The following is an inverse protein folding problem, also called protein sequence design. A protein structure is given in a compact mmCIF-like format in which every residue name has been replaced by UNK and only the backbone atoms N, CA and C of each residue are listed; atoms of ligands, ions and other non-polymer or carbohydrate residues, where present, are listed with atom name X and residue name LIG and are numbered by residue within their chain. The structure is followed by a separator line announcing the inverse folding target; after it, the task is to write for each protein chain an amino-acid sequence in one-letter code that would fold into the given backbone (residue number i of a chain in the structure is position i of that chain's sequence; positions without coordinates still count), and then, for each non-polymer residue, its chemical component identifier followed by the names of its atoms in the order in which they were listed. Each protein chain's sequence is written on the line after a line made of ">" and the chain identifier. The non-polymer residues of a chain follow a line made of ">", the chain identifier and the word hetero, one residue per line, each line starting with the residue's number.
data_IF_599094926112
#
_entry.id   IF_599094926112
#
_cell.length_a   1.000
_cell.length_b   1.000
_cell.length_c   1.000
_cell.angle_alpha   90.00
_cell.angle_beta   90.00
_cell.angle_gamma   90.00
#
_symmetry.space_group_name_H-M   'P 1'
#
loop_
_entity.id
_entity.type
_entity.pdbx_description
1 polymer ?
#
# COMPACT_ATOMS: atom_id res chain seq x y z
N UNK A 1 -13.04 -6.79 1.71
CA UNK A 1 -12.04 -6.10 2.96
C UNK A 1 -12.31 -7.32 3.79
N UNK A 2 -12.51 -7.86 4.34
CA UNK A 2 -12.59 -8.96 5.42
C UNK A 2 -11.53 -9.98 5.07
N UNK A 3 -10.86 -10.58 6.09
CA UNK A 3 -10.03 -11.52 5.91
C UNK A 3 -10.75 -12.83 5.88
N UNK A 4 -10.22 -14.06 5.25
CA UNK A 4 -10.93 -15.14 4.70
C UNK A 4 -11.67 -15.87 5.67
N UNK A 5 -10.90 -15.77 6.82
CA UNK A 5 -10.92 -16.25 8.47
C UNK A 5 -11.41 -15.69 9.14
N UNK A 6 -11.50 -14.33 9.16
CA UNK A 6 -12.53 -13.84 9.79
C UNK A 6 -13.20 -12.40 9.00
N UNK A 7 -14.59 -12.65 9.07
CA UNK A 7 -15.31 -11.87 8.37
C UNK A 7 -15.36 -10.38 8.51
N UNK A 8 -15.29 -9.14 7.62
CA UNK A 8 -15.83 -8.06 7.98
C UNK A 8 -16.87 -7.67 7.70
N UNK A 9 -18.12 -8.29 9.00
CA UNK A 9 -19.60 -8.21 9.00
C UNK A 9 -19.88 -7.13 9.92
N UNK A 10 -21.57 -6.36 9.79
CA UNK A 10 -21.46 -5.19 10.72
C UNK A 10 -21.85 -6.06 12.23
N UNK A 11 -21.55 -4.99 13.12
CA UNK A 11 -21.19 -5.42 14.72
C UNK A 11 -22.63 -4.48 15.18
N UNK A 12 -22.49 -4.65 16.33
CA UNK A 12 -23.51 -4.10 16.97
C UNK A 12 -22.93 -3.44 17.91
N UNK A 13 -22.79 -2.33 18.58
CA UNK A 13 -21.93 -1.83 18.97
C UNK A 13 -21.90 -0.01 19.13
N UNK A 14 -22.10 0.69 20.31
CA UNK A 14 -21.69 1.78 19.92
C UNK A 14 -20.20 2.06 19.37
N UNK A 15 -20.30 3.75 17.82
CA UNK A 15 -19.13 3.66 17.37
C UNK A 15 -19.31 2.90 16.37
N UNK A 16 -20.11 1.47 16.00
CA UNK A 16 -19.98 0.71 14.62
C UNK A 16 -20.85 1.47 13.48
N UNK A 17 -20.57 1.09 12.12
CA UNK A 17 -21.36 1.64 11.05
C UNK A 17 -21.75 0.66 10.68
N UNK A 18 -22.76 -0.07 10.49
CA UNK A 18 -23.19 -1.05 9.99
C UNK A 18 -23.29 -0.79 8.34
N UNK A 19 -22.96 0.42 7.48
CA UNK A 19 -22.70 0.07 6.05
C UNK A 19 -22.00 -0.45 5.36
N UNK A 20 -22.82 -0.91 3.92
CA UNK A 20 -21.91 -2.14 3.31
C UNK A 20 -20.29 -0.92 3.10
N UNK A 21 -20.41 0.30 2.68
CA UNK A 21 -19.30 1.46 3.01
C UNK A 21 -19.08 1.98 3.87
N UNK A 22 -18.31 1.45 4.92
CA UNK A 22 -18.61 1.94 6.32
C UNK A 22 -17.44 3.32 6.45
N UNK A 23 -17.45 4.23 6.98
CA UNK A 23 -16.43 4.75 7.42
C UNK A 23 -14.98 4.45 8.16
N UNK A 24 -13.87 5.09 7.69
CA UNK A 24 -12.62 4.89 7.78
C UNK A 24 -12.51 4.06 9.67
N UNK A 25 -12.98 4.88 10.53
CA UNK A 25 -13.64 4.42 11.84
C UNK A 25 -13.74 3.04 12.55
N UNK A 26 -14.94 2.42 11.32
CA UNK A 26 -15.52 1.21 11.08
C UNK A 26 -13.80 -0.18 10.89
N UNK A 27 -13.20 0.41 9.72
CA UNK A 27 -12.33 -0.40 9.79
C UNK A 27 -11.03 -0.31 10.52
N UNK A 28 -11.37 0.45 11.36
CA UNK A 28 -10.41 0.91 12.83
C UNK A 28 -10.49 -0.20 13.79
N UNK A 29 -12.08 -0.08 13.59
CA UNK A 29 -12.39 -0.73 14.86
C UNK A 29 -12.26 -2.24 14.71
N UNK A 30 -12.68 -2.82 13.29
CA UNK A 30 -12.45 -3.89 12.98
C UNK A 30 -10.58 -4.98 13.32
N UNK A 31 -9.70 -4.03 12.67
CA UNK A 31 -8.21 -4.49 12.89
C UNK A 31 -7.79 -5.05 14.48
N UNK A 32 -8.40 -4.17 15.63
CA UNK A 32 -8.03 -4.48 16.99
C UNK A 32 -8.54 -5.71 16.95
N UNK A 33 -10.23 -5.77 16.86
CA UNK A 33 -11.48 -7.30 16.78
C UNK A 33 -10.09 -8.56 16.26
N UNK A 34 -10.01 -7.65 14.99
CA UNK A 34 -8.82 -9.23 14.54
C UNK A 34 -7.79 -9.59 15.25
N UNK A 35 -6.92 -8.63 15.69
CA UNK A 35 -5.96 -8.72 16.40
C UNK A 35 -6.22 -9.11 18.04
N UNK A 36 -7.09 -8.90 18.35
CA UNK A 36 -7.63 -9.53 20.02
C UNK A 36 -8.14 -11.00 19.74
N UNK A 37 -9.02 -11.44 18.65
CA UNK A 37 -9.35 -12.91 18.33
C UNK A 37 -7.92 -13.55 18.06
N UNK A 38 -6.82 -13.59 17.48
CA UNK A 38 -6.22 -13.98 17.57
C UNK A 38 -4.57 -13.88 18.11
N UNK A 39 -5.00 -13.11 19.50
CA UNK A 39 -3.70 -12.62 20.28
C UNK A 39 -2.62 -12.20 19.68
N UNK A 40 -2.78 -11.46 18.70
CA UNK A 40 -1.51 -10.81 17.87
C UNK A 40 -0.81 -9.66 18.33
N UNK A 41 -1.32 -9.64 19.45
CA UNK A 41 -0.55 -7.92 19.71
C UNK A 41 0.67 -8.12 20.91
N UNK A 42 0.76 -9.67 21.58
CA UNK A 42 1.79 -9.53 23.09
C UNK A 42 3.21 -9.80 21.39
N UNK A 43 2.91 -9.93 20.43
CA UNK A 43 4.55 -9.45 18.96
C UNK A 43 4.64 -8.61 18.54
N UNK A 44 3.83 -7.75 19.12
CA UNK A 44 3.89 -5.98 18.55
C UNK A 44 4.21 -4.95 19.28
N UNK A 45 5.40 -4.73 19.06
CA UNK A 45 6.26 -3.73 19.34
C UNK A 45 5.80 -2.26 19.01
N UNK A 46 4.88 -1.21 19.78
CA UNK A 46 4.53 -0.09 19.26
C UNK A 46 5.78 0.60 19.91
N UNK A 47 5.20 2.05 19.50
CA UNK A 47 6.25 3.39 19.33
C UNK A 47 7.85 2.69 19.07
N UNK A 48 8.11 1.93 18.80
CA UNK A 48 9.55 1.17 17.86
C UNK A 48 9.54 0.86 16.23
N UNK A 49 10.06 2.24 16.14
CA UNK A 49 10.69 2.67 14.83
C UNK A 49 11.80 2.18 13.94
N UNK A 50 12.31 0.91 13.35
CA UNK A 50 12.97 0.19 12.52
C UNK A 50 13.97 1.34 11.43
N UNK A 51 14.77 1.81 12.24
CA UNK A 51 16.05 2.96 11.36
C UNK A 51 17.20 2.10 10.22
N UNK A 52 17.58 0.55 10.79
CA UNK A 52 18.19 -0.23 9.61
C UNK A 52 17.64 -1.87 9.49
N UNK A 53 18.06 -2.31 8.50
CA UNK A 53 17.88 -3.57 8.36
C UNK A 53 19.34 -4.03 7.21
N UNK A 54 19.95 -4.61 8.08
CA UNK A 54 21.08 -5.70 6.76
C UNK A 54 21.48 -6.50 7.12
N UNK A 55 21.88 -7.64 6.10
CA UNK A 55 22.55 -8.90 6.42
C UNK A 55 23.73 -8.77 7.55
N UNK A 56 23.90 -9.43 8.19
CA UNK A 56 24.69 -9.76 8.84
C UNK A 56 26.24 -10.03 8.50
N UNK A 57 26.27 -10.73 7.64
CA UNK A 57 27.00 -10.91 6.36
C UNK A 57 26.96 -11.23 5.36
N UNK A 58 27.99 -10.89 4.24
CA UNK A 58 27.32 -11.31 2.81
C UNK A 58 28.17 -12.62 2.04
N UNK A 59 29.27 -13.14 3.14
CA UNK A 59 29.77 -14.31 2.78
C UNK A 59 28.96 -15.45 3.33
N UNK A 60 28.45 -15.84 4.58
CA UNK A 60 27.87 -16.71 4.44
C UNK A 60 27.03 -17.26 3.81
N UNK A 61 26.67 -19.07 4.19
CA UNK A 61 25.42 -19.78 3.63
C UNK A 61 24.24 -19.16 4.23
N UNK A 62 24.48 -18.75 5.62
CA UNK A 62 23.17 -18.83 6.26
C UNK A 62 23.37 -16.77 6.09
N UNK A 63 21.63 -15.96 5.69
CA UNK A 63 21.66 -15.37 5.52
C UNK A 63 20.70 -14.62 6.79
N UNK A 64 21.56 -14.30 7.77
CA UNK A 64 20.75 -13.63 8.90
C UNK A 64 20.47 -11.75 8.74
N UNK A 65 19.67 -11.31 9.33
CA UNK A 65 19.72 -9.95 9.04
C UNK A 65 19.70 -9.01 10.49
N UNK A 66 20.29 -8.08 10.35
CA UNK A 66 20.50 -7.22 11.94
C UNK A 66 19.63 -5.94 11.24
N UNK A 67 18.45 -5.81 12.40
CA UNK A 67 17.67 -4.75 12.05
C UNK A 67 17.78 -4.17 13.74
N UNK A 68 18.14 -2.81 13.43
CA UNK A 68 18.22 -1.60 14.20
C UNK A 68 17.10 -0.68 14.63
N UNK A 69 16.54 -1.13 15.48
CA UNK A 69 15.21 -0.17 15.96
C UNK A 69 15.58 0.67 16.94
N UNK A 70 14.56 2.07 16.83
CA UNK A 70 14.70 2.93 18.06
C UNK A 70 12.95 3.14 18.90
N UNK A 71 13.08 2.72 19.59
CA UNK A 71 11.77 3.05 20.94
C UNK A 71 11.67 4.02 21.03
N UNK A 72 10.52 4.81 21.34
CA UNK A 72 10.23 6.60 22.30
C UNK A 72 9.51 5.72 23.51
N UNK A 73 10.25 6.67 24.51
CA UNK A 73 9.71 5.91 25.93
C UNK A 73 8.62 7.83 26.28
N UNK A 74 7.78 7.51 26.91
CA UNK A 74 7.38 8.95 27.27
C UNK A 74 6.29 9.04 26.13
N UNK A 75 5.18 10.54 26.42
CA UNK A 75 4.10 10.93 25.80
C UNK A 75 4.49 12.13 25.61
N UNK A 76 3.27 12.76 24.86
CA UNK A 76 3.33 14.19 24.78
C UNK A 76 2.66 15.11 25.96
N UNK A 77 2.30 14.40 26.85
CA UNK A 77 1.11 14.57 28.05
C UNK A 77 2.35 14.48 29.27
N UNK A 78 2.40 15.57 29.82
CA UNK A 78 3.24 15.63 30.89
C UNK A 78 4.70 16.26 30.78
N UNK A 79 4.91 17.15 29.99
CA UNK A 79 6.16 17.55 29.54
C UNK A 79 7.57 16.51 29.95
N UNK A 80 7.55 15.18 29.42
CA UNK A 80 8.14 14.29 30.45
C UNK A 80 9.35 14.30 28.83
N UNK A 81 10.61 14.17 29.16
CA UNK A 81 11.70 14.26 28.64
C UNK A 81 11.49 12.44 27.22
N UNK A 82 11.51 13.28 26.36
CA UNK A 82 11.47 12.05 25.36
C UNK A 82 12.78 11.36 25.40
N UNK A 83 12.85 10.03 25.77
CA UNK A 83 13.57 9.03 25.81
C UNK A 83 13.84 8.42 24.49
N UNK A 84 14.69 7.96 23.89
CA UNK A 84 14.62 7.17 22.94
C UNK A 84 16.04 5.91 22.69
N UNK A 85 15.56 5.15 23.00
CA UNK A 85 16.60 3.61 23.25
C UNK A 85 16.76 2.86 22.00
N UNK A 86 17.72 2.47 22.15
CA UNK A 86 18.09 2.14 20.55
C UNK A 86 18.45 0.55 20.65
N UNK A 87 18.10 -0.48 19.82
CA UNK A 87 18.31 -1.99 19.92
C UNK A 87 18.81 -2.30 18.85
N UNK A 88 19.46 -3.41 18.50
CA UNK A 88 20.01 -4.24 17.36
C UNK A 88 19.57 -5.82 18.01
N UNK A 89 18.87 -6.38 16.96
CA UNK A 89 18.46 -7.59 16.72
C UNK A 89 18.61 -8.61 15.59
N UNK A 90 19.22 -9.57 15.80
CA UNK A 90 19.30 -10.57 14.87
C UNK A 90 18.53 -11.32 13.99
N UNK A 91 17.86 -11.21 12.96
CA UNK A 91 16.59 -12.13 13.01
C UNK A 91 17.41 -13.10 11.68
N UNK A 92 16.45 -14.97 11.47
CA UNK A 92 16.63 -15.30 10.20
C UNK A 92 15.81 -14.45 9.09
N UNK A 93 15.08 -14.04 9.24
CA UNK A 93 13.71 -13.45 8.42
C UNK A 93 13.46 -12.19 8.59
N UNK A 94 13.27 -11.17 7.62
CA UNK A 94 12.59 -10.23 7.58
C UNK A 94 11.42 -9.91 6.47
N UNK A 95 10.41 -9.99 7.02
CA UNK A 95 9.23 -9.04 6.37
C UNK A 95 8.93 -7.67 6.27
N UNK A 96 9.18 -7.07 5.05
CA UNK A 96 8.55 -5.52 4.91
C UNK A 96 7.05 -5.56 4.98
N UNK A 97 6.26 -4.88 5.65
CA UNK A 97 4.89 -4.40 5.84
C UNK A 97 5.05 -3.31 5.91
N UNK A 98 5.19 -2.19 5.55
CA UNK A 98 5.40 -0.77 5.72
C UNK A 98 4.69 0.12 5.36
N UNK A 99 3.76 -0.72 4.37
CA UNK A 99 3.07 0.60 3.52
C UNK A 99 3.83 0.80 2.53
N UNK A 100 2.79 1.80 1.31
CA UNK A 100 2.69 2.44 0.74
C UNK A 100 2.73 3.60 -0.14
N UNK A 101 1.84 3.99 0.90
CA UNK A 101 1.16 5.04 0.97
C UNK A 101 1.28 6.21 1.46
N UNK A 102 1.91 6.45 1.91
CA UNK A 102 2.92 7.51 2.86
C UNK A 102 4.11 8.62 2.21
N UNK A 103 5.01 7.77 0.91
CA UNK A 103 5.76 8.79 0.75
C UNK A 103 4.63 9.85 -0.75
N UNK A 104 4.47 10.86 -0.62
CA UNK A 104 4.20 11.53 -1.98
C UNK A 104 4.62 11.90 -3.06
N UNK A 105 3.91 11.76 -3.48
CA UNK A 105 4.49 11.96 -5.60
C UNK A 105 4.59 12.89 -6.18
N UNK A 106 4.80 14.39 -6.26
CA UNK A 106 4.55 15.35 -6.91
C UNK A 106 4.68 15.13 -8.78
N UNK A 107 3.85 15.61 -9.31
CA UNK A 107 3.88 15.33 -10.49
C UNK A 107 4.93 16.10 -11.24
N UNK A 108 5.67 15.03 -12.18
CA UNK A 108 6.41 15.51 -12.68
C UNK A 108 6.16 16.60 -14.52
N UNK A 109 6.33 17.65 -15.58
CA UNK A 109 5.95 17.88 -16.14
C UNK A 109 4.49 19.42 -16.32
N UNK A 110 4.78 19.72 -14.97
CA UNK A 110 4.07 20.56 -14.57
C UNK A 110 4.54 21.96 -14.04
N UNK A 111 4.97 22.97 -15.34
CA UNK A 111 5.38 23.94 -15.32
C UNK A 111 4.82 24.98 -14.34
N UNK A 112 6.08 25.76 -13.66
CA UNK A 112 5.53 26.88 -12.42
C UNK A 112 4.93 26.27 -11.20
N UNK A 113 5.00 25.04 -10.67
CA UNK A 113 4.98 24.66 -9.46
C UNK A 113 5.62 25.42 -8.33
N UNK A 114 7.05 25.87 -8.61
CA UNK A 114 7.77 26.72 -7.73
C UNK A 114 7.45 28.12 -7.86
N UNK A 115 6.38 28.46 -9.08
CA UNK A 115 6.16 29.91 -9.27
C UNK A 115 4.79 30.45 -8.31
N UNK A 116 4.25 29.05 -8.11
CA UNK A 116 2.68 29.48 -7.48
C UNK A 116 2.62 29.43 -6.12
N UNK A 117 1.86 30.57 -5.62
CA UNK A 117 2.08 31.44 -4.57
C UNK A 117 1.53 31.39 -3.58
N UNK A 118 0.25 30.35 -4.26
CA UNK A 118 -1.07 30.47 -3.16
C UNK A 118 -1.02 28.72 -2.44
N UNK A 119 -1.93 27.92 -2.17
CA UNK A 119 -2.36 27.06 -1.13
C UNK A 119 -1.75 25.53 -2.63
N UNK A 120 -0.83 24.94 -2.44
CA UNK A 120 -0.19 23.65 -2.53
C UNK A 120 -0.09 22.34 -1.93
N UNK A 121 -1.08 21.30 -1.83
CA UNK A 121 -1.14 20.60 -1.33
C UNK A 121 -1.20 18.97 -1.85
N UNK A 122 -0.50 18.22 -1.00
CA UNK A 122 -0.63 16.49 -1.32
C UNK A 122 -1.99 16.21 -1.20
N UNK A 123 -2.66 15.11 -1.27
CA UNK A 123 -3.64 14.44 -1.06
C UNK A 123 -3.26 13.76 0.10
N UNK A 124 -2.20 13.38 0.97
CA UNK A 124 -1.58 12.90 1.75
C UNK A 124 -1.76 14.22 3.13
N UNK A 125 -1.87 15.53 3.06
CA UNK A 125 -2.14 16.40 3.69
C UNK A 125 -3.90 16.85 4.35
N UNK A 126 -4.47 16.20 3.12
CA UNK A 126 -6.07 16.35 3.05
C UNK A 126 -6.54 15.63 4.80
N UNK A 127 -6.89 15.87 5.20
CA UNK A 127 -7.97 15.96 6.34
C UNK A 127 -9.51 16.32 6.41
N UNK A 128 -9.52 17.44 5.83
CA UNK A 128 -11.22 17.34 5.96
C UNK A 128 -11.66 18.81 4.71
N UNK A 129 -12.87 18.89 3.96
CA UNK A 129 -13.05 19.78 3.40
C UNK A 129 -13.48 21.35 4.07
N UNK A 130 -13.71 21.30 5.22
CA UNK A 130 -13.59 22.99 5.80
C UNK A 130 -12.91 24.00 6.08
N UNK A 131 -11.60 23.68 5.30
CA UNK A 131 -10.85 24.71 4.93
C UNK A 131 -10.64 25.29 3.72
N UNK A 132 -11.70 24.72 3.27
CA UNK A 132 -11.83 25.19 1.60
C UNK A 132 -13.17 25.43 1.01
N UNK A 133 -13.64 25.74 2.00
CA UNK A 133 -15.12 26.67 2.07
C UNK A 133 -15.03 27.52 0.96
N UNK A 134 -15.95 28.00 -0.21
CA UNK A 134 -15.64 29.08 -1.12
C UNK A 134 -14.53 29.59 -2.10
N UNK A 135 -13.97 28.27 -1.60
CA UNK A 135 -11.87 28.27 -2.72
C UNK A 135 -12.49 27.66 -4.02
N UNK A 136 -11.88 28.27 -5.18
CA UNK A 136 -11.96 27.20 -6.28
C UNK A 136 -10.55 26.93 -6.06
N UNK A 137 -11.14 25.11 -6.28
CA UNK A 137 -9.83 24.31 -5.72
C UNK A 137 -9.58 23.41 -7.00
N UNK A 138 -8.50 23.46 -7.71
CA UNK A 138 -7.88 22.35 -8.87
C UNK A 138 -7.08 21.19 -8.22
N UNK A 139 -7.88 19.48 -8.55
CA UNK A 139 -7.13 18.66 -8.26
C UNK A 139 -6.47 17.92 -9.24
N UNK A 140 -5.14 17.46 -9.30
CA UNK A 140 -4.17 17.16 -9.77
C UNK A 140 -4.46 15.70 -10.05
N UNK A 141 -4.99 14.98 -11.08
CA UNK A 141 -5.41 13.61 -10.64
C UNK A 141 -7.00 12.96 -10.85
N UNK A 142 -7.00 11.70 -11.21
CA UNK A 142 -8.93 11.34 -11.07
C UNK A 142 -8.53 9.85 -10.61
N UNK A 143 -7.34 9.41 -10.17
CA UNK A 143 -7.49 8.34 -9.47
C UNK A 143 -8.45 7.89 -8.41
N UNK A 144 -8.41 6.93 -7.09
CA UNK A 144 -9.41 7.04 -5.80
C UNK A 144 -9.30 8.36 -4.99
N UNK A 145 -8.12 8.99 -4.87
CA UNK A 145 -7.88 9.88 -3.91
C UNK A 145 -8.18 11.29 -4.75
N UNK A 146 -7.91 11.40 -5.75
CA UNK A 146 -8.61 12.64 -6.85
C UNK A 146 -9.60 12.37 -6.40
N UNK A 147 -10.86 11.58 -7.27
CA UNK A 147 -12.27 11.30 -7.21
C UNK A 147 -12.69 11.36 -5.87
N UNK A 148 -12.71 10.82 -4.69
CA UNK A 148 -12.94 11.20 -3.05
C UNK A 148 -12.98 11.82 -2.57
N UNK A 149 -11.61 12.86 -2.83
CA UNK A 149 -11.56 14.77 -2.31
C UNK A 149 -12.08 15.48 -3.05
N UNK A 150 -12.42 15.12 -4.55
CA UNK A 150 -13.38 16.17 -5.38
C UNK A 150 -14.54 15.98 -4.99
N UNK A 151 -15.01 14.84 -4.86
CA UNK A 151 -16.47 14.88 -3.89
C UNK A 151 -16.83 15.35 -2.87
N UNK A 152 -15.77 14.94 -1.80
CA UNK A 152 -15.38 15.94 -0.69
C UNK A 152 -15.69 16.96 -0.51
N UNK A 153 -14.84 18.07 -1.04
CA UNK A 153 -14.90 19.01 -1.36
C UNK A 153 -16.01 19.80 -1.94
N UNK A 154 -16.99 19.32 -2.94
CA UNK A 154 -17.62 20.24 -3.39
C UNK A 154 -18.73 19.92 -2.70
N UNK A 155 -18.88 19.85 -1.70
CA UNK A 155 -19.86 20.24 -0.51
C UNK A 155 -19.59 21.63 0.15
N UNK A 156 -18.31 21.85 -0.40
CA UNK A 156 -18.23 23.69 0.17
C UNK A 156 -17.33 24.38 -0.30
N UNK A 157 -16.72 23.66 -1.18
CA UNK A 157 -15.92 24.93 -2.16
C UNK A 157 -16.72 25.48 -3.02
N UNK A 158 -16.13 26.44 -3.51
CA UNK A 158 -17.28 27.36 -4.78
C UNK A 158 -16.61 26.66 -5.95
N UNK A 159 -15.68 26.00 -6.39
CA UNK A 159 -15.57 25.10 -7.73
C UNK A 159 -14.68 24.26 -7.08
N UNK A 160 -14.44 23.15 -8.15
CA UNK A 160 -13.59 22.20 -7.84
C UNK A 160 -13.29 21.86 -9.79
N UNK A 161 -11.81 21.80 -9.99
CA UNK A 161 -11.31 21.49 -11.60
C UNK A 161 -10.81 20.27 -11.56
N UNK A 162 -10.83 19.26 -11.76
CA UNK A 162 -10.35 17.88 -11.79
C UNK A 162 -9.67 17.50 -12.86
N UNK A 163 -8.36 17.74 -12.95
CA UNK A 163 -7.77 17.34 -14.36
C UNK A 163 -6.91 16.25 -14.10
N UNK A 164 -7.13 15.56 -15.52
CA UNK A 164 -6.74 14.66 -15.62
C UNK A 164 -6.28 13.97 -17.61
N UNK A 165 -5.58 13.61 -18.01
CA UNK A 165 -5.42 12.82 -18.78
C UNK A 165 -6.85 12.08 -19.54
N UNK A 166 -7.35 12.33 -20.54
CA UNK A 166 -8.09 11.69 -21.34
C UNK A 166 -8.12 10.04 -21.12
N UNK A 167 -6.97 9.42 -21.20
CA UNK A 167 -7.00 7.96 -20.72
C UNK A 167 -7.37 7.59 -19.40
N UNK A 168 -6.72 8.52 -18.28
CA UNK A 168 -7.30 8.23 -16.88
C UNK A 168 -8.68 9.00 -16.41
N UNK A 169 -9.69 9.54 -17.56
CA UNK A 169 -11.14 9.64 -17.25
C UNK A 169 -11.73 8.33 -17.45
N UNK A 170 -12.34 7.90 -16.79
CA UNK A 170 -13.10 6.49 -16.71
C UNK A 170 -14.71 7.26 -16.76
N UNK A 171 -15.59 6.31 -17.66
CA UNK A 171 -16.84 6.59 -17.38
C UNK A 171 -17.38 6.82 -16.30
N UNK A 172 -17.40 6.27 -14.91
CA UNK A 172 -17.22 6.71 -14.01
C UNK A 172 -17.01 8.09 -13.32
N UNK A 173 -16.01 8.35 -13.56
CA UNK A 173 -15.47 9.77 -13.35
C UNK A 173 -16.24 11.02 -14.34
N UNK A 174 -16.41 10.63 -15.59
CA UNK A 174 -17.51 11.59 -15.99
C UNK A 174 -18.61 11.75 -15.74
N UNK A 175 -19.35 10.38 -15.61
CA UNK A 175 -21.23 10.58 -15.02
C UNK A 175 -20.82 11.45 -13.47
N UNK A 176 -19.48 11.20 -12.89
CA UNK A 176 -19.61 12.01 -11.64
C UNK A 176 -19.75 13.39 -11.87
N UNK A 177 -19.03 14.01 -13.12
CA UNK A 177 -19.15 15.17 -12.92
C UNK A 177 -20.25 15.95 -13.64
N UNK A 178 -20.68 14.77 -14.50
CA UNK A 178 -22.01 15.09 -15.25
C UNK A 178 -23.06 15.33 -14.08
N UNK A 179 -23.41 14.45 -13.06
CA UNK A 179 -23.89 14.61 -12.04
C UNK A 179 -24.10 15.65 -11.21
N UNK A 180 -22.47 16.03 -10.96
CA UNK A 180 -22.51 17.39 -10.46
C UNK A 180 -21.69 18.66 -11.07
N UNK A 181 -22.09 18.79 -12.19
CA UNK A 181 -21.46 19.94 -13.29
C UNK A 181 -21.74 21.15 -12.74
N UNK A 182 -22.68 21.80 -12.17
CA UNK A 182 -22.69 22.86 -11.24
C UNK A 182 -21.59 23.12 -10.01
N UNK A 183 -20.77 22.27 -9.32
CA UNK A 183 -19.56 22.61 -8.93
C UNK A 183 -18.17 21.76 -8.96
N UNK A 184 -18.65 20.55 -10.17
CA UNK A 184 -17.30 19.73 -10.48
C UNK A 184 -17.05 19.91 -12.05
N UNK A 185 -15.89 20.17 -12.35
CA UNK A 185 -15.22 19.96 -13.92
C UNK A 185 -14.18 19.62 -14.26
N UNK A 186 -14.28 18.86 -15.57
CA UNK A 186 -13.25 18.25 -15.58
C UNK A 186 -12.17 18.43 -16.72
N UNK A 187 -10.97 18.35 -16.33
CA UNK A 187 -10.01 19.71 -17.51
C UNK A 187 -8.96 18.26 -18.00
N UNK A 188 -8.66 18.65 -18.91
CA UNK A 188 -7.37 17.97 -19.20
C UNK A 188 -6.03 18.11 -18.30
N UNK A 189 -4.87 17.54 -18.47
CA UNK A 189 -3.91 17.99 -17.40
C UNK A 189 -3.43 19.57 -17.38
N UNK A 190 -3.18 19.67 -15.97
CA UNK A 190 -2.40 20.67 -15.76
C UNK A 190 -0.81 20.83 -16.73
N UNK A 191 -0.82 22.18 -17.51
CA UNK A 191 -0.08 22.58 -18.00
C UNK A 191 1.01 23.56 -17.03
N UNK A 192 0.75 24.41 -16.83
CA UNK A 192 1.68 25.47 -16.40
C UNK A 192 0.67 26.01 -14.66
N UNK A 193 1.59 26.33 -13.52
CA UNK A 193 0.73 26.88 -12.43
C UNK A 193 1.16 28.27 -12.28
N UNK A 194 0.91 29.17 -12.77
CA UNK A 194 1.35 30.84 -12.65
C UNK A 194 1.58 31.33 -11.63
N UNK A 195 2.40 32.37 -10.94
CA UNK A 195 2.24 33.23 -10.14
C UNK A 195 1.20 34.05 -9.53
N UNK A 196 0.47 34.57 -10.65
CA UNK A 196 -0.86 34.93 -10.41
C UNK A 196 -1.82 34.21 -9.51
N UNK A 197 -1.86 32.68 -9.93
CA UNK A 197 -3.21 32.36 -9.19
C UNK A 197 -3.95 31.59 -10.16
N UNK A 198 -2.97 31.36 -11.43
CA UNK A 198 -3.55 30.84 -12.60
C UNK A 198 -3.50 29.46 -12.74
N UNK A 199 -4.09 28.61 -12.93
CA UNK A 199 -3.83 27.48 -13.64
C UNK A 199 -4.60 27.26 -14.99
N UNK A 200 -3.35 26.73 -16.18
CA UNK A 200 -3.52 26.77 -17.28
C UNK A 200 -3.29 24.91 -17.88
N UNK A 201 -4.12 24.57 -18.69
CA UNK A 201 -4.32 23.12 -18.98
C UNK A 201 -3.89 22.82 -20.61
N UNK A 202 -3.99 21.72 -20.69
CA UNK A 202 -3.24 21.43 -22.17
C UNK A 202 -4.18 21.63 -23.36
N UNK A 203 -5.22 21.92 -23.39
CA UNK A 203 -6.49 22.33 -24.27
C UNK A 203 -5.88 23.79 -24.25
N UNK A 204 -5.25 24.55 -23.83
CA UNK A 204 -5.11 25.96 -23.54
C UNK A 204 -6.37 26.76 -22.98
N UNK A 205 -7.06 26.44 -22.19
CA UNK A 205 -8.35 26.82 -21.00
C UNK A 205 -7.36 27.11 -20.08
N UNK A 206 -7.79 27.98 -19.25
CA UNK A 206 -6.98 28.42 -17.50
C UNK A 206 -8.37 28.94 -17.12
N UNK A 207 -8.01 28.49 -15.81
CA UNK A 207 -8.83 28.55 -14.11
C UNK A 207 -8.09 29.45 -13.29
N UNK A 208 -8.52 30.59 -12.83
CA UNK A 208 -8.25 31.05 -11.37
C UNK A 208 -8.83 30.13 -10.63
N UNK A 209 -7.22 29.83 -9.28
CA UNK A 209 -7.53 28.81 -8.34
C UNK A 209 -6.91 29.51 -7.40
N UNK A 210 -6.95 28.63 -5.75
CA UNK A 210 -6.96 29.37 -4.44
C UNK A 210 -6.13 28.20 -3.78
N UNK A 211 -6.52 26.95 -4.54
CA UNK A 211 -6.03 26.21 -4.00
C UNK A 211 -5.43 24.46 -4.85
N UNK A 212 -3.92 24.38 -5.17
CA UNK A 212 -4.14 22.74 -5.74
C UNK A 212 -3.60 21.83 -4.89
N UNK A 213 -4.63 20.65 -5.38
CA UNK A 213 -3.90 19.20 -4.97
C UNK A 213 -3.72 18.91 -5.80
N UNK A 214 -2.11 17.80 -5.36
CA UNK A 214 -1.74 16.92 -6.45
C UNK A 214 -2.39 15.27 -5.62
N UNK A 215 -3.02 14.55 -6.60
CA UNK A 215 -3.83 13.29 -6.06
C UNK A 215 -2.97 12.28 -7.27
N UNK A 216 -1.64 12.88 -7.26
CA UNK A 216 -0.57 12.25 -7.93
C UNK A 216 -0.16 10.40 -7.54
N UNK A 217 -0.54 10.29 -6.52
CA UNK A 217 -0.26 8.74 -5.88
C UNK A 217 1.07 8.91 -4.93
N UNK A 218 1.66 8.06 -4.85
CA UNK A 218 2.45 7.69 -3.43
C UNK A 218 3.89 6.53 -4.35
N UNK A 219 5.07 7.29 -4.13
CA UNK A 219 6.07 5.80 -4.28
C UNK A 219 6.70 4.77 -3.13
N UNK A 220 7.40 3.81 -3.72
CA UNK A 220 7.77 2.96 -2.36
C UNK A 220 8.78 4.03 -2.11
N UNK A 221 9.41 3.84 -0.71
CA UNK A 221 10.10 4.50 0.04
C UNK A 221 11.02 3.76 1.63
N UNK A 222 11.86 2.59 1.26
CA UNK A 222 12.32 2.11 2.33
C UNK A 222 14.09 2.85 2.66
N UNK A 223 13.89 3.84 3.04
CA UNK A 223 15.36 4.33 3.68
C UNK A 223 15.77 3.39 4.75
N UNK A 224 15.08 2.68 5.61
CA UNK A 224 15.95 1.60 6.62
C UNK A 224 16.25 0.35 6.33
N UNK A 225 16.38 -0.11 4.47
CA UNK A 225 16.32 -1.24 4.00
C UNK A 225 17.79 -1.01 3.23
N UNK A 226 18.75 -1.52 3.86
CA UNK A 226 20.28 -1.90 3.63
C UNK A 226 20.66 -3.20 2.98
N UNK A 227 20.12 -3.45 1.53
CA UNK A 227 20.15 -4.83 0.50
C UNK A 227 21.20 -4.49 0.31
N UNK A 228 22.76 -4.14 0.16
CA UNK A 228 24.02 -3.84 -0.80
C UNK A 228 23.13 -3.23 -2.60
N UNK A 229 22.07 -3.43 -2.68
CA UNK A 229 21.11 -3.18 -4.13
C UNK A 229 20.87 -4.88 -4.13
N UNK A 230 20.40 -5.65 -3.66
CA UNK A 230 19.88 -6.17 -4.13
C UNK A 230 18.31 -5.97 -4.16
N UNK A 231 17.52 -5.17 -3.62
CA UNK A 231 16.32 -4.59 -3.75
C UNK A 231 16.48 -2.97 -4.39
N UNK A 232 16.18 -2.63 -5.16
CA UNK A 232 15.52 -0.84 -5.85
C UNK A 232 15.00 -0.74 -5.86
N UNK A 233 14.36 0.57 -5.63
CA UNK A 233 12.93 1.28 -6.42
C UNK A 233 13.32 1.60 -7.39
N UNK A 234 12.69 1.54 -8.68
CA UNK A 234 13.02 1.76 -9.94
C UNK A 234 11.96 2.85 -10.42
N UNK A 235 11.35 2.73 -11.64
CA UNK A 235 10.78 4.12 -12.23
C UNK A 235 10.42 4.93 -11.61
N UNK A 236 10.79 5.85 -10.89
CA UNK A 236 10.92 7.16 -9.97
C UNK A 236 10.05 6.68 -8.97
N UNK A 237 10.22 5.84 -8.01
CA UNK A 237 9.53 5.71 -6.77
C UNK A 237 8.16 4.47 -7.25
N UNK A 238 7.57 3.81 -8.63
CA UNK A 238 6.92 3.60 -8.46
C UNK A 238 7.29 1.63 -8.84
N UNK A 239 8.47 1.33 -8.61
CA UNK A 239 8.60 -0.29 -9.26
C UNK A 239 9.38 -0.62 -8.08
N UNK A 240 8.95 -1.36 -7.19
CA UNK A 240 10.11 -2.47 -6.77
C UNK A 240 10.69 -3.87 -7.33
N UNK A 241 11.65 -3.95 -7.31
CA UNK A 241 12.36 -5.09 -8.18
C UNK A 241 13.81 -5.54 -7.64
N UNK A 242 14.52 -6.59 -8.09
CA UNK A 242 13.56 -7.72 -8.31
C UNK A 242 12.57 -8.37 -6.65
N UNK A 243 11.18 -8.64 -7.55
CA UNK A 243 10.31 -9.24 -6.22
C UNK A 243 10.15 -10.71 -6.93
N UNK A 244 10.34 -11.59 -6.52
CA UNK A 244 9.74 -13.19 -7.14
C UNK A 244 8.30 -13.20 -6.21
N UNK A 245 7.39 -13.95 -7.66
CA UNK A 245 5.79 -13.89 -7.33
C UNK A 245 5.54 -12.78 -6.96
N UNK A 246 5.63 -11.27 -7.24
CA UNK A 246 5.39 -10.12 -6.94
C UNK A 246 4.08 -9.48 -7.93
N UNK A 247 2.84 -9.78 -8.19
CA UNK A 247 1.72 -9.03 -9.00
C UNK A 247 2.34 -7.60 -9.05
N UNK A 248 3.30 -6.93 -9.94
CA UNK A 248 3.24 -5.91 -9.83
C UNK A 248 2.04 -5.14 -10.47
N UNK A 249 1.23 -4.69 -9.49
CA UNK A 249 0.07 -3.88 -10.01
C UNK A 249 0.82 -2.25 -10.16
N UNK A 250 1.38 -1.37 -11.05
CA UNK A 250 1.42 -0.24 -11.10
C UNK A 250 1.15 0.16 -12.66
N UNK A 251 0.13 0.37 -13.06
CA UNK A 251 -0.40 0.63 -13.96
C UNK A 251 0.34 1.38 -15.31
N UNK A 252 0.44 1.00 -16.54
CA UNK A 252 0.77 1.76 -17.14
C UNK A 252 2.56 1.51 -17.90
N UNK A 253 2.39 0.16 -18.44
CA UNK A 253 3.10 0.13 -20.03
C UNK A 253 3.38 -1.17 -20.37
N UNK A 254 3.34 -1.50 -21.50
CA UNK A 254 2.74 -3.04 -22.26
C UNK A 254 4.13 -4.01 -22.05
N UNK A 255 3.74 -5.27 -21.05
CA UNK A 255 4.58 -6.19 -20.82
C UNK A 255 5.72 -6.20 -22.04
N UNK A 256 6.91 -6.02 -22.12
CA UNK A 256 7.82 -6.67 -22.76
C UNK A 256 8.98 -7.83 -21.87
N UNK A 257 8.18 -8.97 -21.72
CA UNK A 257 8.62 -10.46 -21.66
C UNK A 257 10.40 -10.42 -22.07
N UNK A 258 11.06 -9.59 -20.72
CA UNK A 258 12.97 -10.39 -20.93
C UNK A 258 12.94 -11.68 -20.12
N UNK A 259 13.01 -12.49 -21.08
CA UNK A 259 13.00 -14.00 -20.07
C UNK A 259 14.67 -13.90 -19.71
N UNK A 260 15.14 -14.08 -18.41
CA UNK A 260 16.28 -14.28 -18.42
C UNK A 260 16.65 -15.68 -18.98
N UNK A 261 17.80 -15.41 -19.87
CA UNK A 261 18.76 -16.33 -20.59
C UNK A 261 19.39 -16.90 -19.24
N UNK A 262 18.98 -17.85 -18.82
CA UNK A 262 20.48 -18.53 -17.95
C UNK A 262 21.28 -19.38 -19.11
N UNK A 263 22.21 -18.80 -19.37
CA UNK A 263 23.07 -19.54 -20.62
C UNK A 263 24.01 -20.33 -19.57
N UNK A 264 23.62 -21.56 -19.21
CA UNK A 264 24.74 -22.06 -18.65
C UNK A 264 26.15 -22.24 -20.00
N UNK A 265 27.37 -21.72 -19.15
CA UNK A 265 28.43 -21.91 -19.84
C UNK A 265 29.14 -22.83 -19.19
N UNK A 266 29.15 -24.18 -19.81
CA UNK A 266 29.32 -25.67 -19.58
C UNK A 266 30.15 -25.90 -20.98
N UNK A 267 31.40 -26.40 -20.38
CA UNK A 267 32.54 -26.55 -21.49
C UNK A 267 32.20 -27.92 -22.35
N UNK A 268 33.18 -27.74 -23.75
CA UNK A 268 33.21 -28.62 -24.36
C UNK A 268 33.76 -30.29 -24.24
N UNK A 269 33.06 -31.50 -24.38
CA UNK A 269 33.80 -31.92 -25.32
C UNK A 269 33.16 -32.77 -25.99
N UNK A 270 32.99 -33.57 -27.48
CA UNK A 270 33.19 -34.48 -28.33
C UNK A 270 32.58 -34.34 -29.57
N UNK A 271 33.53 -34.56 -30.90
CA UNK A 271 33.26 -34.66 -31.69
C UNK A 271 32.08 -36.15 -32.38
N UNK A 272 32.08 -35.96 -33.44
CA UNK A 272 31.68 -37.30 -34.53
C UNK A 272 30.68 -37.25 -35.26
N UNK A 273 30.01 -36.63 -36.26
CA UNK A 273 30.54 -36.87 -37.56
C UNK A 273 29.58 -38.25 -38.34
N UNK A 274 28.74 -37.50 -39.11
CA UNK A 274 28.58 -37.99 -40.31
C UNK A 274 27.25 -39.02 -40.30
N UNK A 275 26.92 -39.04 -41.83
CA UNK A 275 25.73 -39.14 -42.76
C UNK A 275 24.42 -39.91 -42.66
N UNK A 276 23.68 -39.35 -43.18
CA UNK A 276 22.69 -39.48 -44.05
C UNK A 276 22.43 -41.02 -44.04
N UNK A 277 20.81 -41.40 -44.16
CA UNK A 277 20.25 -42.06 -45.43
C UNK A 277 18.90 -42.15 -45.28
N UNK A 278 17.69 -41.48 -46.05
CA UNK A 278 16.31 -42.19 -46.65
C UNK A 278 15.32 -43.04 -46.33
N UNK A 279 13.95 -41.86 -45.87
CA UNK A 279 12.92 -42.72 -46.64
C UNK A 279 12.57 -43.68 -46.46
N UNK A 280 10.33 -43.47 -46.00
CA UNK A 280 9.91 -44.29 -46.71
C UNK A 280 8.91 -45.05 -45.53
N UNK A 281 7.83 -44.52 -45.67
CA UNK A 281 6.63 -45.28 -44.91
C UNK A 281 6.16 -45.54 -43.62
N UNK A 282 4.93 -44.82 -43.79
CA UNK A 282 3.77 -45.17 -42.54
C UNK A 282 3.53 -46.55 -41.84
N UNK A 283 3.26 -46.65 -40.76
CA UNK A 283 2.06 -47.18 -40.04
C UNK A 283 1.80 -46.56 -38.51
N UNK A 284 0.94 -46.32 -38.01
CA UNK A 284 0.07 -45.81 -36.73
C UNK A 284 0.53 -46.79 -35.49
N UNK A 285 1.22 -46.36 -34.78
CA UNK A 285 1.04 -46.59 -33.68
C UNK A 285 -0.10 -47.10 -32.65
N UNK A 286 -0.31 -47.61 -31.55
CA UNK A 286 -1.14 -48.26 -31.00
C UNK A 286 -0.82 -47.78 -29.51
N UNK A 287 -1.35 -47.90 -28.85
CA UNK A 287 -1.51 -47.06 -27.36
C UNK A 287 -0.65 -47.76 -26.02
N UNK A 288 -0.51 -46.85 -25.17
CA UNK A 288 0.28 -46.80 -23.62
C UNK A 288 1.54 -46.67 -23.59
N UNK A 289 1.80 -45.75 -22.11
CA UNK A 289 2.44 -45.35 -21.19
C UNK A 289 1.76 -44.59 -20.22
N UNK A 290 1.63 -45.20 -18.79
CA UNK A 290 1.42 -44.19 -18.13
C UNK A 290 2.42 -43.46 -17.43
N UNK A 291 2.36 -42.42 -17.31
CA UNK A 291 3.59 -41.16 -16.24
C UNK A 291 3.02 -41.62 -15.20
N UNK A 292 3.44 -42.37 -14.27
CA UNK A 292 2.71 -41.88 -12.63
C UNK A 292 3.39 -40.61 -11.95
N UNK A 293 2.53 -39.74 -11.55
CA UNK A 293 2.86 -38.74 -10.47
C UNK A 293 3.13 -39.14 -9.75
N UNK A 294 4.39 -38.89 -8.88
CA UNK A 294 3.93 -39.32 -7.41
C UNK A 294 3.75 -38.27 -6.94
N UNK A 295 2.56 -38.01 -6.16
CA UNK A 295 1.87 -37.34 -4.90
C UNK A 295 2.91 -37.64 -4.15
N UNK A 296 3.78 -37.08 -3.39
CA UNK A 296 3.92 -37.13 -1.86
C UNK A 296 2.87 -36.20 -1.32
N UNK A 297 2.03 -37.42 -0.61
CA UNK A 297 1.54 -36.59 0.21
C UNK A 297 2.24 -36.30 1.61
N UNK A 298 1.83 -35.20 2.15
CA UNK A 298 1.64 -34.66 3.36
C UNK A 298 0.56 -34.94 4.48
N UNK A 299 1.09 -35.92 5.58
CA UNK A 299 0.40 -36.64 6.31
C UNK A 299 -0.01 -35.66 7.59
N UNK A 300 -1.15 -35.90 7.71
CA UNK A 300 -2.06 -34.88 9.43
C UNK A 300 -1.13 -35.16 10.38
N UNK A 301 -0.61 -34.30 11.38
CA UNK A 301 0.25 -34.20 12.57
C UNK A 301 -1.23 -34.37 13.67
N UNK A 302 -0.89 -35.75 14.04
CA UNK A 302 -1.88 -35.65 15.14
C UNK A 302 -1.41 -35.37 16.27
N UNK A 303 -1.63 -34.24 17.53
CA UNK A 303 -1.14 -34.25 18.71
C UNK A 303 -2.33 -34.93 19.45
N UNK A 304 -2.07 -35.84 20.36
CA UNK A 304 -2.99 -35.93 21.45
C UNK A 304 -2.25 -35.63 22.71
N UNK A 305 -3.05 -34.56 23.14
CA UNK A 305 -3.33 -34.27 24.97
C UNK A 305 -4.14 -33.42 25.23
N UNK A 306 -5.20 -33.51 25.86
CA UNK A 306 -5.99 -32.97 26.35
C UNK A 306 -5.19 -32.72 27.75
N UNK A 307 -4.70 -31.56 28.92
CA UNK A 307 -5.46 -31.61 30.41
C UNK A 307 -6.48 -30.60 30.70
N UNK A 308 -7.45 -30.46 31.83
CA UNK A 308 -7.83 -29.83 32.92
C UNK A 308 -8.31 -28.29 32.62
N UNK A 309 -9.52 -28.80 32.77
CA UNK A 309 -10.35 -27.25 33.59
C UNK A 309 -9.78 -26.93 34.78
N UNK A 310 -9.37 -25.11 35.02
CA UNK A 310 -9.67 -24.86 36.10
C UNK A 310 -10.87 -24.49 36.82
N UNK A 311 -10.54 -24.26 38.32
CA UNK A 311 -12.07 -24.63 39.27
C UNK A 311 -12.62 -23.43 39.13
N UNK A 312 -14.07 -23.40 39.21
CA UNK A 312 -14.87 -21.77 39.77
C UNK A 312 -14.66 -21.41 40.76
N UNK A 313 -14.02 -19.97 40.73
CA UNK A 313 -14.00 -18.97 42.14
C UNK A 313 -15.33 -18.15 42.15
N UNK A 314 -16.05 -18.98 43.20
CA UNK A 314 -16.99 -18.23 43.78
C UNK A 314 -17.05 -16.81 43.83
N UNK A 315 -18.30 -16.52 44.45
CA UNK A 315 -18.61 -14.78 44.57
C UNK A 315 -17.65 -14.30 45.22
N UNK A 316 -17.23 -12.69 44.75
CA UNK A 316 -17.13 -11.31 45.84
C UNK A 316 -18.33 -10.11 45.86
N UNK A 317 -19.36 -10.07 46.24
CA UNK A 317 -19.89 -9.02 46.03
C UNK A 317 -19.29 -7.59 46.19
N UNK A 318 -20.17 -6.53 45.55
CA UNK A 318 -19.56 -5.15 45.19
C UNK A 318 -19.28 -4.11 46.38
N UNK A 319 -18.18 -3.48 46.63
CA UNK A 319 -18.09 -2.29 47.37
C UNK A 319 -18.70 -1.26 46.55
N UNK A 320 -19.90 -0.25 47.29
CA UNK A 320 -20.34 0.89 46.77
C UNK A 320 -19.60 2.20 46.85
N UNK A 321 -19.07 2.92 45.66
CA UNK A 321 -18.76 4.01 45.94
C UNK A 321 -19.78 4.99 46.02
N UNK A 322 -19.61 6.24 47.16
CA UNK A 322 -21.06 6.90 46.88
C UNK A 322 -20.52 8.40 46.12
N UNK A 323 -21.42 9.13 45.59
CA UNK A 323 -21.65 10.33 44.71
C UNK A 323 -21.12 11.58 45.46
N UNK A 324 -20.19 12.48 45.32
CA UNK A 324 -20.42 13.57 45.46
C UNK A 324 -19.14 14.03 44.32
N UNK A 325 -18.99 15.64 44.05
CA UNK A 325 -20.05 17.14 43.95
C UNK A 325 -19.46 17.68 42.66
N UNK A 326 -20.65 18.24 41.51
CA UNK A 326 -20.30 19.32 40.90
C UNK A 326 -20.17 20.49 41.85
N UNK A 327 -18.61 21.30 41.50
CA UNK A 327 -18.83 22.66 41.37
C UNK A 327 -18.47 23.81 40.35
#
# INVERSE_FOLDING_TARGET
>A
MGFSDFQFLPRDGAGRDPRRFPGHREVHCYLPDFCAAFGLMDAVRLNTRVVRVAPTSTTTRQRQWAVRSVRRLGGPEDGARVEEEEEEVVFDAVVVATGQYSHPMLPSGIEGVGEWRRRQLHSRLYRTPEPFRGEAVVVVGCGDSGTDIALDLRRVAREVHLAASSEAATPAVSRMVANHGDVLRLHPRVRRLHADGRVSFADGSSVVADTVFFCTGYGYSFPFLDTGGAVAVGDGGCVVAPLFEASSTCSRRPWRRRSPSWACRGRSWCRGSSRRRRGGSRRRCPAAARCRRRRRCCGPWRSTSAPGRPPACRGSTPTTAPPHRRH
#
